data_IF_586755523743
#
_entry.id   IF_586755523743
#
_cell.length_a   1.000
_cell.length_b   1.000
_cell.length_c   1.000
_cell.angle_alpha   90.00
_cell.angle_beta   90.00
_cell.angle_gamma   90.00
#
_symmetry.space_group_name_H-M   'P 1'
#
loop_
_entity.id
_entity.type
_entity.pdbx_description
1 polymer ?
#
# COMPACT_ATOMS: atom_id res chain seq x y z
N UNK A 1 -6.36 18.11 -10.18
CA UNK A 1 -5.70 17.08 -10.74
C UNK A 1 -4.70 16.54 -9.26
N UNK A 2 -4.37 15.16 -9.03
CA UNK A 2 -3.67 14.63 -8.23
C UNK A 2 -2.68 13.35 -8.87
N UNK A 3 -1.69 13.36 -7.94
CA UNK A 3 -0.59 12.18 -8.53
C UNK A 3 -0.26 11.29 -7.49
N UNK A 4 -0.65 10.01 -7.81
CA UNK A 4 0.16 8.80 -7.16
C UNK A 4 1.66 8.35 -7.53
N UNK A 5 2.50 8.59 -6.75
CA UNK A 5 3.66 8.04 -6.69
C UNK A 5 3.79 6.35 -6.83
N UNK A 6 4.25 5.58 -7.82
CA UNK A 6 4.05 4.63 -7.30
C UNK A 6 5.59 3.76 -7.71
N UNK A 7 6.61 3.62 -6.56
CA UNK A 7 8.05 3.30 -6.53
C UNK A 7 8.62 2.18 -5.93
N UNK A 8 9.66 1.24 -7.25
CA UNK A 8 10.13 0.03 -6.33
C UNK A 8 11.44 0.23 -6.75
N UNK A 9 12.34 -0.64 -6.25
CA UNK A 9 13.49 -1.47 -6.57
C UNK A 9 13.74 -2.16 -8.40
N UNK A 10 14.21 -1.61 -9.10
CA UNK A 10 14.53 -2.16 -10.86
C UNK A 10 14.99 -3.47 -10.70
N UNK A 11 15.59 -3.74 -9.59
CA UNK A 11 15.96 -5.21 -9.41
C UNK A 11 14.79 -6.22 -8.70
N UNK A 12 13.42 -5.43 -8.13
CA UNK A 12 12.73 -6.95 -8.15
C UNK A 12 12.15 -7.50 -9.57
N UNK A 13 11.95 -8.41 -9.09
CA UNK A 13 11.61 -9.47 -10.64
C UNK A 13 9.92 -8.90 -11.23
N UNK A 14 9.99 -9.52 -12.52
CA UNK A 14 8.54 -9.26 -13.67
C UNK A 14 8.11 -10.30 -12.91
N UNK A 15 8.13 -10.87 -12.05
CA UNK A 15 7.27 -11.81 -11.72
C UNK A 15 5.52 -11.82 -11.52
N UNK A 16 4.80 -12.69 -11.83
CA UNK A 16 3.51 -12.56 -12.01
C UNK A 16 3.07 -11.90 -10.38
N UNK A 17 3.50 -12.14 -9.30
CA UNK A 17 3.04 -11.83 -7.94
C UNK A 17 3.62 -10.15 -7.42
N UNK A 18 3.95 -8.97 -8.16
CA UNK A 18 4.50 -8.08 -8.31
C UNK A 18 3.45 -7.09 -9.03
N UNK A 19 3.50 -7.83 -10.17
CA UNK A 19 2.43 -7.01 -11.18
C UNK A 19 0.86 -7.49 -10.59
N UNK A 20 0.31 -7.98 -10.24
CA UNK A 20 -1.14 -8.46 -9.75
C UNK A 20 -0.70 -7.46 -8.65
N UNK A 21 -0.09 -7.21 -7.59
CA UNK A 21 -0.67 -6.69 -6.41
C UNK A 21 -0.44 -5.00 -6.68
N UNK A 22 0.29 -4.44 -7.99
CA UNK A 22 0.10 -3.25 -8.51
C UNK A 22 -1.03 -2.67 -9.38
N UNK A 23 -1.22 -4.17 -10.34
CA UNK A 23 -2.76 -4.60 -10.95
C UNK A 23 -4.06 -3.50 -10.09
N UNK A 24 -3.92 -4.36 -8.76
CA UNK A 24 -5.04 -4.34 -8.10
C UNK A 24 -4.72 -3.14 -7.71
N UNK A 25 -3.87 -2.43 -7.48
CA UNK A 25 -3.57 -1.36 -6.00
C UNK A 25 -4.27 0.06 -7.14
N UNK A 26 -3.42 0.21 -8.46
CA UNK A 26 -4.02 0.68 -9.55
C UNK A 26 -5.49 0.64 -9.88
N UNK A 27 -6.29 -0.38 -9.57
CA UNK A 27 -7.68 -0.17 -10.27
C UNK A 27 -8.28 0.25 -8.66
N UNK A 28 -7.94 -0.02 -7.21
CA UNK A 28 -8.41 0.45 -6.18
C UNK A 28 -8.40 1.99 -6.18
N UNK A 29 -7.01 2.72 -6.72
CA UNK A 29 -6.87 3.76 -6.38
C UNK A 29 -7.82 4.88 -7.84
N UNK A 30 -8.11 3.75 -9.11
CA UNK A 30 -9.16 5.18 -9.78
C UNK A 30 -10.82 5.64 -8.88
N UNK A 31 -10.68 6.32 -8.62
CA UNK A 31 -11.83 7.08 -7.97
C UNK A 31 -13.08 6.79 -8.79
N UNK A 32 -14.45 6.31 -8.10
CA UNK A 32 -15.49 6.65 -8.29
C UNK A 32 -16.74 7.09 -7.84
N UNK A 33 -17.60 8.15 -8.39
CA UNK A 33 -16.78 9.07 -9.33
C UNK A 33 -15.86 10.28 -9.10
N UNK A 34 -14.72 10.45 -10.02
CA UNK A 34 -13.98 11.58 -9.33
C UNK A 34 -13.00 12.14 -10.47
N UNK A 35 -11.96 12.92 -10.37
CA UNK A 35 -10.47 13.26 -11.27
C UNK A 35 -10.06 11.98 -11.55
N UNK A 36 -9.11 11.78 -12.79
CA UNK A 36 -8.17 10.68 -12.80
C UNK A 36 -7.25 10.72 -12.10
N UNK A 37 -6.49 9.82 -11.34
CA UNK A 37 -4.91 10.13 -10.95
C UNK A 37 -3.83 10.19 -12.14
N UNK A 38 -3.19 10.77 -12.03
CA UNK A 38 -1.55 10.56 -12.96
C UNK A 38 -0.75 9.73 -12.05
N UNK A 39 -0.70 9.08 -12.48
CA UNK A 39 0.74 7.88 -11.94
C UNK A 39 2.07 8.51 -12.00
N UNK A 40 2.67 8.16 -11.19
CA UNK A 40 3.99 8.51 -11.15
C UNK A 40 5.20 7.84 -11.23
N UNK A 41 6.03 7.11 -12.03
CA UNK A 41 7.39 6.50 -11.58
C UNK A 41 8.45 6.73 -11.72
N UNK A 42 9.74 5.86 -11.33
CA UNK A 42 10.74 6.20 -11.91
C UNK A 42 11.22 4.58 -12.78
N UNK A 43 12.42 5.03 -13.58
CA UNK A 43 12.95 3.46 -13.75
C UNK A 43 12.45 2.60 -14.92
N UNK A 44 11.20 3.15 -15.69
CA UNK A 44 10.12 2.05 -16.30
C UNK A 44 10.63 1.88 -17.59
N UNK A 45 12.35 1.05 -17.44
CA UNK A 45 12.80 0.33 -18.56
C UNK A 45 12.93 -1.11 -17.63
N UNK A 46 12.64 -1.38 -16.41
CA UNK A 46 12.38 -2.40 -15.80
C UNK A 46 11.88 -1.92 -14.37
N UNK A 47 11.52 -3.83 -13.51
CA UNK A 47 11.23 -4.02 -12.35
C UNK A 47 10.01 -3.27 -12.30
N UNK A 48 9.54 -2.17 -10.88
CA UNK A 48 8.54 -2.29 -10.80
C UNK A 48 7.85 -0.69 -11.65
N UNK A 49 9.40 0.05 -12.33
CA UNK A 49 8.70 1.42 -12.93
C UNK A 49 7.92 0.90 -14.19
N UNK A 50 8.44 -0.26 -14.70
CA UNK A 50 8.14 -0.84 -16.15
C UNK A 50 6.26 -1.30 -15.89
N UNK A 51 6.55 -2.21 -14.93
CA UNK A 51 4.94 -2.98 -14.26
C UNK A 51 3.94 -1.86 -14.24
N UNK A 52 4.56 -0.42 -13.64
CA UNK A 52 3.42 0.45 -13.32
C UNK A 52 3.09 1.22 -14.83
N UNK A 53 4.07 1.64 -15.26
CA UNK A 53 3.67 2.04 -16.92
C UNK A 53 2.80 1.10 -18.00
N UNK A 54 3.50 -0.31 -17.61
CA UNK A 54 2.46 -1.12 -18.61
C UNK A 54 1.31 -1.14 -18.44
N UNK A 55 0.90 -1.30 -17.20
CA UNK A 55 -0.59 -0.93 -16.19
C UNK A 55 -1.23 -0.14 -16.95
N UNK A 56 -0.57 0.73 -16.60
CA UNK A 56 -1.62 2.72 -17.04
C UNK A 56 -1.71 2.49 -18.98
N UNK A 57 -0.60 1.93 -18.98
CA UNK A 57 -0.99 1.67 -21.19
C UNK A 57 -1.82 0.76 -21.13
N UNK A 58 -1.98 0.00 -20.54
CA UNK A 58 -3.25 -0.96 -20.75
C UNK A 58 -4.67 -0.33 -20.68
N UNK A 59 -4.70 0.13 -19.68
CA UNK A 59 -5.90 0.65 -18.88
C UNK A 59 -5.90 2.35 -19.75
N UNK A 60 -5.28 2.71 -20.41
CA UNK A 60 -5.70 4.47 -20.79
C UNK A 60 -5.61 4.93 -19.66
N UNK A 61 -4.37 4.84 -18.89
CA UNK A 61 -4.79 6.02 -17.76
C UNK A 61 -3.59 6.98 -17.89
N UNK A 62 -3.78 7.71 -17.19
CA UNK A 62 -2.77 9.24 -17.24
C UNK A 62 -1.27 8.73 -16.78
N UNK A 63 -0.24 8.81 -17.20
CA UNK A 63 1.36 8.15 -16.41
C UNK A 63 2.39 9.37 -17.04
N UNK A 64 3.39 9.33 -15.84
CA UNK A 64 4.32 10.07 -16.03
C UNK A 64 4.95 9.60 -15.69
N UNK A 65 6.61 9.94 -16.10
CA UNK A 65 7.59 8.52 -16.35
C UNK A 65 8.49 10.12 -16.16
N UNK A 66 9.31 10.27 -14.12
CA UNK A 66 10.08 11.07 -13.65
C UNK A 66 11.96 9.98 -14.58
N UNK A 67 12.66 11.18 -15.24
CA UNK A 67 13.92 9.79 -15.62
C UNK A 67 14.99 11.22 -15.12
N UNK A 68 16.04 10.64 -15.08
CA UNK A 68 17.41 11.46 -15.39
C UNK A 68 18.10 10.89 -16.57
N UNK A 69 18.74 11.84 -17.29
CA UNK A 69 19.49 11.54 -18.48
C UNK A 69 20.72 12.25 -18.48
N UNK A 70 21.65 11.15 -17.97
CA UNK A 70 23.23 12.11 -18.22
C UNK A 70 23.55 11.86 -19.43
N UNK A 71 24.44 12.75 -20.22
CA UNK A 71 24.64 13.03 -21.08
C UNK A 71 26.11 12.68 -21.83
N UNK A 72 26.90 12.50 -20.90
CA UNK A 72 28.22 12.39 -20.56
C UNK A 72 28.58 11.46 -20.06
N UNK A 73 28.78 10.46 -20.24
CA UNK A 73 29.99 9.22 -19.56
C UNK A 73 30.89 9.02 -19.25
N UNK A 74 31.70 9.80 -19.48
CA UNK A 74 33.27 9.92 -18.41
C UNK A 74 33.37 9.67 -17.12
N UNK A 75 33.77 8.48 -16.55
CA UNK A 75 32.81 7.59 -16.15
C UNK A 75 33.91 7.61 -14.59
N UNK A 76 34.58 8.49 -14.40
CA UNK A 76 35.65 8.85 -13.31
C UNK A 76 34.97 10.00 -12.18
N UNK A 77 34.17 11.15 -12.92
CA UNK A 77 34.02 12.14 -12.25
C UNK A 77 32.50 12.44 -11.56
N UNK A 78 32.37 11.59 -10.21
CA UNK A 78 31.22 12.03 -9.20
C UNK A 78 30.29 11.36 -10.14
N UNK A 79 30.78 9.71 -9.59
CA UNK A 79 29.40 9.12 -8.41
C UNK A 79 28.46 10.02 -7.24
N UNK A 80 29.12 11.20 -7.14
CA UNK A 80 28.32 11.63 -5.90
C UNK A 80 27.12 12.84 -6.97
N UNK A 81 27.91 13.01 -7.52
CA UNK A 81 26.78 14.28 -9.02
C UNK A 81 25.57 12.82 -9.24
N UNK A 82 25.52 11.99 -9.52
CA UNK A 82 24.72 10.79 -9.68
C UNK A 82 23.90 10.73 -8.41
N UNK A 83 24.13 10.92 -7.57
CA UNK A 83 23.18 10.69 -6.30
C UNK A 83 22.52 12.06 -6.12
N UNK A 84 23.49 13.20 -6.05
CA UNK A 84 23.14 14.49 -5.71
C UNK A 84 21.49 14.46 -6.96
N UNK A 85 22.00 14.21 -8.23
CA UNK A 85 20.92 13.93 -9.28
C UNK A 85 19.47 13.17 -8.70
N UNK A 86 19.60 12.06 -8.13
CA UNK A 86 18.94 11.06 -7.89
C UNK A 86 17.96 11.38 -6.66
N UNK A 87 18.94 12.24 -5.74
CA UNK A 87 17.83 13.06 -4.57
C UNK A 87 17.09 14.11 -5.03
N UNK A 88 17.56 14.98 -6.25
CA UNK A 88 17.17 15.87 -6.95
C UNK A 88 15.48 15.46 -7.69
N UNK A 89 15.79 14.35 -7.70
CA UNK A 89 14.34 13.68 -8.66
C UNK A 89 13.15 13.04 -7.46
N UNK A 90 13.97 12.55 -6.71
CA UNK A 90 13.08 12.10 -5.41
C UNK A 90 12.43 13.21 -4.75
N UNK A 91 13.28 14.70 -4.80
CA UNK A 91 12.72 15.82 -3.82
C UNK A 91 11.15 16.17 -4.94
N UNK A 92 11.70 15.94 -6.33
CA UNK A 92 10.86 16.25 -7.24
C UNK A 92 9.34 16.03 -7.09
N UNK A 93 9.45 14.49 -6.88
CA UNK A 93 8.43 13.00 -6.64
C UNK A 93 7.74 13.44 -5.34
N UNK A 94 8.43 14.07 -4.49
CA UNK A 94 7.92 14.25 -3.03
C UNK A 94 7.01 15.55 -3.27
N UNK A 95 7.72 16.82 -3.90
CA UNK A 95 6.36 17.99 -4.30
C UNK A 95 5.56 17.54 -5.11
N UNK A 96 5.55 16.80 -6.01
CA UNK A 96 4.21 16.38 -7.11
C UNK A 96 3.11 15.48 -6.68
N UNK A 97 3.62 14.92 -5.82
CA UNK A 97 3.03 13.55 -5.38
C UNK A 97 2.17 14.00 -4.16
N UNK A 98 0.47 13.48 -4.21
CA UNK A 98 -0.33 13.64 -2.97
C UNK A 98 -0.19 12.19 -2.19
N UNK A 99 -0.17 10.63 -2.90
CA UNK A 99 0.18 9.65 -2.57
C UNK A 99 1.58 8.81 -3.25
N UNK A 100 1.03 7.72 -1.64
CA UNK A 100 3.12 6.91 -2.05
C UNK A 100 2.48 5.72 -1.96
N UNK A 101 3.13 4.82 -2.99
CA UNK A 101 3.24 3.45 -2.97
C UNK A 101 4.95 3.24 -2.95
N UNK A 102 5.43 2.74 -2.12
CA UNK A 102 6.93 2.58 -1.87
C UNK A 102 7.27 0.68 -1.66
N UNK A 103 7.85 0.16 -2.88
CA UNK A 103 8.36 -1.28 -2.78
C UNK A 103 9.83 -1.04 -2.77
N UNK A 104 10.18 -1.28 -1.41
CA UNK A 104 11.59 -1.61 -0.30
C UNK A 104 11.72 -2.88 -0.94
N UNK A 105 12.96 -3.24 -0.27
CA UNK A 105 13.71 -4.37 -0.16
C UNK A 105 13.94 -4.52 1.35
N UNK A 106 14.37 -5.68 2.16
CA UNK A 106 15.27 -5.41 3.14
C UNK A 106 16.45 -4.91 3.30
N UNK A 107 16.76 -5.09 2.47
CA UNK A 107 18.26 -4.59 3.19
C UNK A 107 18.09 -3.00 2.86
N UNK A 108 17.40 -2.33 3.19
CA UNK A 108 16.67 -0.69 2.88
C UNK A 108 18.46 0.14 2.24
N UNK A 109 18.56 -0.01 1.14
CA UNK A 109 20.10 0.11 0.72
C UNK A 109 19.40 0.80 -0.60
N UNK A 110 19.18 2.17 -0.87
CA UNK A 110 19.06 2.81 -2.09
C UNK A 110 18.50 4.26 -1.44
N UNK A 111 17.90 4.65 -3.29
CA UNK A 111 17.63 6.28 -3.34
C UNK A 111 16.05 6.07 -2.70
N UNK A 112 15.65 4.98 -2.97
CA UNK A 112 14.15 4.92 -2.55
C UNK A 112 13.83 5.19 -0.81
N UNK A 113 14.84 5.06 0.03
CA UNK A 113 14.97 5.14 1.60
C UNK A 113 15.01 6.58 1.64
N UNK A 114 15.95 7.46 0.81
CA UNK A 114 15.84 8.58 1.21
C UNK A 114 14.25 9.32 0.89
N UNK A 115 13.68 8.96 -0.21
CA UNK A 115 12.41 9.09 -0.07
C UNK A 115 11.20 8.92 0.65
N UNK A 116 11.48 7.74 1.49
CA UNK A 116 10.98 7.42 2.90
C UNK A 116 11.15 8.45 4.01
N UNK A 117 13.00 8.42 3.99
CA UNK A 117 13.08 9.43 5.26
C UNK A 117 12.37 10.99 5.34
N UNK A 118 12.42 11.19 4.11
CA UNK A 118 11.33 12.76 3.46
C UNK A 118 10.04 12.53 4.11
N UNK A 119 9.51 11.51 3.38
CA UNK A 119 7.74 11.12 3.78
C UNK A 119 8.01 11.13 5.59
N UNK A 120 8.34 10.44 5.81
CA UNK A 120 8.70 10.00 7.62
C UNK A 120 8.88 11.56 8.71
N UNK A 121 9.20 12.34 7.92
CA UNK A 121 9.69 13.93 8.99
C UNK A 121 8.07 14.68 8.60
N UNK A 122 7.66 14.39 7.39
CA UNK A 122 5.81 15.29 7.34
C UNK A 122 4.92 14.12 7.08
N UNK A 123 4.73 12.87 8.29
CA UNK A 123 4.08 12.00 8.02
C UNK A 123 2.29 12.42 7.90
N UNK A 124 2.04 13.66 7.97
CA UNK A 124 0.66 14.24 8.22
C UNK A 124 0.10 14.99 7.15
N UNK A 125 1.34 14.95 5.76
CA UNK A 125 0.82 16.03 4.51
C UNK A 125 0.72 14.83 3.49
N UNK A 126 1.35 13.51 3.46
CA UNK A 126 0.70 12.47 2.34
C UNK A 126 0.12 11.20 2.65
N UNK A 127 -0.49 10.61 2.47
CA UNK A 127 -0.68 9.30 2.03
C UNK A 127 0.54 8.39 2.11
N UNK A 128 1.04 7.53 2.52
CA UNK A 128 1.89 6.66 2.22
C UNK A 128 1.36 5.12 2.42
N UNK A 129 1.94 4.17 1.71
CA UNK A 129 2.06 2.98 1.93
C UNK A 129 3.47 2.14 1.61
N UNK A 130 4.19 1.53 2.62
CA UNK A 130 5.31 0.53 1.68
C UNK A 130 5.14 -0.52 2.27
N UNK A 131 5.59 -1.61 0.98
CA UNK A 131 5.17 -2.58 0.57
C UNK A 131 7.44 -3.57 0.99
N UNK A 132 7.11 -4.70 1.82
CA UNK A 132 8.06 -5.22 1.41
C UNK A 132 8.36 -6.28 0.09
N UNK A 133 9.17 -6.85 0.22
CA UNK A 133 9.78 -7.82 -1.41
C UNK A 133 8.89 -9.05 -0.94
N UNK A 134 7.69 -9.47 0.01
CA UNK A 134 6.94 -9.84 -0.34
C UNK A 134 5.57 -9.79 -0.52
N UNK A 135 5.22 -8.18 -0.84
CA UNK A 135 4.19 -7.02 -0.73
C UNK A 135 3.47 -7.40 0.33
N UNK A 136 4.26 -7.54 1.32
CA UNK A 136 3.31 -7.15 2.74
C UNK A 136 3.48 -5.83 3.21
N UNK A 137 2.74 -4.78 3.63
CA UNK A 137 2.13 -3.95 3.94
C UNK A 137 3.47 -3.97 5.17
N UNK A 138 4.15 -3.00 5.24
CA UNK A 138 4.85 -2.80 6.67
C UNK A 138 5.01 -1.50 7.29
N UNK A 139 4.58 -0.81 6.56
CA UNK A 139 3.90 0.79 7.11
C UNK A 139 2.88 1.32 6.42
N UNK A 140 2.21 2.61 7.14
CA UNK A 140 1.99 3.26 6.50
C UNK A 140 1.56 4.20 7.31
N UNK A 141 1.49 5.68 6.65
CA UNK A 141 1.81 7.06 7.34
C UNK A 141 0.49 7.90 6.65
N UNK A 142 0.20 8.87 7.27
CA UNK A 142 -0.78 9.92 6.76
C UNK A 142 -2.20 9.98 6.40
N UNK A 143 -2.51 8.43 6.71
CA UNK A 143 -3.95 8.31 7.00
C UNK A 143 -4.50 8.63 8.01
N UNK A 144 -6.02 9.56 7.86
CA UNK A 144 -6.84 9.23 9.25
C UNK A 144 -6.62 7.85 9.82
N UNK A 145 -6.23 8.36 10.93
CA UNK A 145 -7.31 6.64 11.71
C UNK A 145 -7.83 6.85 11.81
N UNK A 146 -9.18 6.06 11.78
CA UNK A 146 -10.02 6.30 11.84
C UNK A 146 -10.34 5.70 13.42
N UNK A 147 -10.42 6.43 14.71
CA UNK A 147 -10.86 5.90 15.64
C UNK A 147 -11.77 5.29 16.26
N UNK A 148 -11.18 4.01 15.76
CA UNK A 148 -11.84 3.06 17.03
C UNK A 148 -12.03 3.23 17.79
N UNK A 149 -13.23 3.78 18.37
CA UNK A 149 -13.75 3.98 19.58
C UNK A 149 -14.27 2.19 19.89
N UNK A 150 -13.23 2.12 21.07
CA UNK A 150 -13.53 1.08 21.86
C UNK A 150 -14.56 1.06 22.63
N UNK A 151 -15.39 1.53 22.65
CA UNK A 151 -16.64 1.50 23.61
C UNK A 151 -16.18 0.19 24.65
N UNK A 152 -15.32 0.53 25.43
CA UNK A 152 -15.62 -0.58 26.67
C UNK A 152 -17.16 0.41 27.54
N UNK A 153 -18.15 -0.69 26.73
CA UNK A 153 -19.20 -0.90 27.94
C UNK A 153 -19.28 -1.42 29.01
N UNK A 154 -17.73 -1.34 29.83
CA UNK A 154 -18.45 -2.27 31.39
C UNK A 154 -19.16 -2.38 31.64
N UNK A 155 -20.64 -3.20 32.08
CA UNK A 155 -21.69 -3.20 32.20
C UNK A 155 -21.49 -2.78 33.86
N UNK A 156 -22.47 -1.93 34.30
CA UNK A 156 -22.96 -1.90 35.88
C UNK A 156 -23.92 -3.00 36.80
N UNK A 157 -22.46 -3.60 37.53
CA UNK A 157 -22.69 -4.37 38.13
C UNK A 157 -23.98 -4.27 39.50
N UNK A 158 -25.12 -4.69 38.99
CA UNK A 158 -26.34 -4.53 39.61
C UNK A 158 -26.46 -6.56 40.35
N UNK A 159 -26.37 -6.38 41.07
CA UNK A 159 -26.33 -8.13 42.00
C UNK A 159 -27.58 -7.86 42.23
N UNK A 160 -28.59 -7.84 42.27
CA UNK A 160 -30.21 -8.51 42.98
C UNK A 160 -30.54 -10.16 42.69
N UNK A 161 -30.23 -10.14 44.03
CA UNK A 161 -30.38 -11.80 44.59
C UNK A 161 -31.48 -12.46 45.00
N UNK A 162 -31.95 -13.85 44.28
CA UNK A 162 -32.96 -14.87 45.44
C UNK A 162 -33.91 -14.55 44.88
N UNK A 163 -34.83 -15.61 44.51
CA UNK A 163 -35.76 -16.74 44.76
C UNK A 163 -36.65 -17.46 43.44
N UNK A 164 -36.17 -18.61 43.49
CA UNK A 164 -36.59 -19.88 43.66
C UNK A 164 -38.19 -20.66 43.42
N UNK A 165 -38.44 -21.76 43.62
CA UNK A 165 -39.05 -22.55 42.98
C UNK A 165 -39.05 -22.60 41.45
N UNK A 166 -39.11 -23.85 40.67
CA UNK A 166 -39.47 -25.29 41.19
C UNK A 166 -40.94 -26.05 40.33
N UNK A 167 -40.81 -26.61 38.85
CA UNK A 167 -41.79 -27.86 38.80
C UNK A 167 -40.82 -28.84 37.72
N UNK A 168 -41.23 -30.69 37.89
CA UNK A 168 -41.03 -31.26 37.08
C UNK A 168 -41.78 -31.33 35.76
N UNK A 169 -41.13 -32.75 34.98
CA UNK A 169 -41.98 -33.43 34.39
C UNK A 169 -40.57 -34.19 32.99
N UNK A 170 -40.70 -35.04 33.01
CA UNK A 170 -40.86 -35.91 32.16
C UNK A 170 -41.93 -36.28 31.00
N UNK A 171 -41.43 -36.88 29.81
CA UNK A 171 -41.24 -38.48 29.77
C UNK A 171 -40.50 -38.01 27.92
N UNK A 172 -40.06 -39.66 28.29
CA UNK A 172 -40.03 -40.80 27.06
C UNK A 172 -40.18 -40.24 25.33
N UNK A 173 -39.24 -41.23 24.97
CA UNK A 173 -39.39 -42.05 23.21
C UNK A 173 -39.91 -41.58 22.25
N UNK A 174 -39.56 -42.12 20.77
CA UNK A 174 -38.21 -43.59 20.73
C UNK A 174 -38.89 -43.32 18.81
N UNK A 175 -37.55 -43.72 18.43
CA UNK A 175 -37.49 -44.32 16.85
C UNK A 175 -37.91 -43.70 15.77
N UNK A 176 -37.01 -44.39 14.81
CA UNK A 176 -37.26 -44.71 13.51
C UNK A 176 -36.49 -43.80 12.06
N UNK A 177 -35.09 -44.15 11.49
CA UNK A 177 -35.16 -45.26 10.77
C UNK A 177 -35.76 -45.18 9.76
N UNK A 178 -35.22 -44.88 8.59
CA UNK A 178 -35.06 -45.46 7.26
C UNK A 178 -35.12 -44.67 5.87
N UNK A 179 -33.78 -44.91 5.32
CA UNK A 179 -34.01 -45.13 3.83
C UNK A 179 -34.28 -43.91 2.92
N UNK A 180 -33.67 -43.95 1.90
CA UNK A 180 -34.00 -44.23 0.41
C UNK A 180 -33.22 -43.21 -0.12
N UNK A 181 -32.67 -43.52 -1.44
CA UNK A 181 -32.36 -42.13 -2.90
C UNK A 181 -31.13 -42.48 -3.61
#
# INVERSE_FOLDING_TARGET
>A
MFFIAIIGDRKRSEDGTDAQVIRKLIEDEIPKPGPMPVFVSVGCDMGIGKLVKTICEEHALPFCELSCIFHDFNTALRRGAHVDAYLARNMSIYHLCQMFHLFVRDSRQGIIENLVGLLDANPKEYAVVIYDENNTIVETMGFPQEDTDEQETEGQGTAIAVSEEASASESDSVNQASDGG
#
